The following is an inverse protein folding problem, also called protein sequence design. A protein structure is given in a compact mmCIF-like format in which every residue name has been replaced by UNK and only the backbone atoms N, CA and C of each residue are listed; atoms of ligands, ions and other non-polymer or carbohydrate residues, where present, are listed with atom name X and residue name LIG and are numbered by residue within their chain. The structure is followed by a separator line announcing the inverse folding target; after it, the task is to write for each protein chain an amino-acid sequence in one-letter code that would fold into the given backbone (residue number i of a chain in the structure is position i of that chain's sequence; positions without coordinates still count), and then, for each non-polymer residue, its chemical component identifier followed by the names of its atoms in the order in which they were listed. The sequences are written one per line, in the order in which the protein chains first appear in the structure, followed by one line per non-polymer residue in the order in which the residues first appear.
data_IF_084722609461
#
_entry.id   IF_084722609461
#
_cell.length_a   1.000
_cell.length_b   1.000
_cell.length_c   1.000
_cell.angle_alpha   90.00
_cell.angle_beta   90.00
_cell.angle_gamma   90.00
#
_symmetry.space_group_name_H-M   'P 1'
#
loop_
_entity.id
_entity.type
_entity.pdbx_description
1 polymer ?
#
# COMPACT_ATOMS: atom_id res chain seq x y z
N UNK A 1 -44.16 17.18 29.13
CA UNK A 1 -43.89 15.88 30.13
C UNK A 1 -43.17 14.83 28.87
N UNK A 2 -41.77 15.69 28.50
CA UNK A 2 -40.27 15.50 29.00
C UNK A 2 -39.98 14.21 29.85
N UNK A 3 -39.27 13.30 28.99
CA UNK A 3 -38.31 12.91 29.63
C UNK A 3 -37.50 11.64 28.28
N UNK A 4 -36.62 10.85 28.02
CA UNK A 4 -35.91 11.22 28.33
C UNK A 4 -34.51 11.25 27.24
N UNK A 5 -33.48 12.04 26.35
CA UNK A 5 -32.67 11.76 25.87
C UNK A 5 -31.52 10.86 26.22
N UNK A 6 -30.62 9.94 25.25
CA UNK A 6 -29.54 10.02 24.94
C UNK A 6 -28.85 8.84 26.52
N UNK A 7 -28.47 7.45 25.79
CA UNK A 7 -28.05 6.26 26.50
C UNK A 7 -26.75 6.39 25.30
N UNK A 8 -25.91 7.55 24.73
CA UNK A 8 -24.87 7.35 24.05
C UNK A 8 -23.96 7.13 24.94
N UNK A 9 -22.92 5.83 24.84
CA UNK A 9 -21.74 5.84 25.49
C UNK A 9 -20.70 7.04 25.72
N UNK A 10 -20.46 7.47 27.27
CA UNK A 10 -19.72 8.76 27.26
C UNK A 10 -18.23 8.07 27.15
N UNK A 11 -18.15 8.71 26.40
CA UNK A 11 -16.04 9.19 26.14
C UNK A 11 -15.79 8.88 24.95
N UNK A 12 -16.28 8.44 23.29
CA UNK A 12 -15.82 9.11 22.28
C UNK A 12 -16.08 9.70 21.62
N UNK A 13 -15.28 10.87 21.73
CA UNK A 13 -15.65 11.82 20.75
C UNK A 13 -15.04 11.50 18.85
N UNK A 14 -16.81 11.38 17.90
CA UNK A 14 -16.07 11.35 16.73
C UNK A 14 -14.84 12.08 16.39
N UNK A 15 -14.72 13.16 17.16
CA UNK A 15 -13.28 14.03 16.51
C UNK A 15 -11.87 13.28 17.03
N UNK A 16 -11.77 12.74 18.16
CA UNK A 16 -10.69 12.40 18.19
C UNK A 16 -10.47 10.62 17.80
N UNK A 17 -11.42 10.26 17.64
CA UNK A 17 -11.52 8.67 16.56
C UNK A 17 -10.97 9.01 14.65
N UNK A 18 -11.62 10.41 14.23
CA UNK A 18 -10.99 10.85 13.40
C UNK A 18 -9.49 11.28 13.34
N UNK A 19 -8.87 11.88 14.31
CA UNK A 19 -7.86 12.16 14.95
C UNK A 19 -6.36 10.99 14.98
N UNK A 20 -7.14 10.23 15.55
CA UNK A 20 -6.59 8.74 15.19
C UNK A 20 -6.40 7.78 14.67
N UNK A 21 -7.17 7.39 13.54
CA UNK A 21 -7.90 7.27 12.13
C UNK A 21 -6.87 7.91 11.18
N UNK A 22 -6.59 9.27 11.63
CA UNK A 22 -5.56 10.11 10.54
C UNK A 22 -4.52 10.25 10.92
N UNK A 23 -3.88 9.56 12.20
CA UNK A 23 -2.76 9.65 12.83
C UNK A 23 -1.91 7.72 12.51
N UNK A 24 -3.20 7.38 12.73
CA UNK A 24 -2.86 5.79 12.07
C UNK A 24 -2.54 5.55 10.23
N UNK A 25 -3.58 6.37 9.52
CA UNK A 25 -2.79 6.57 8.10
C UNK A 25 -1.67 7.52 7.94
N UNK A 26 -1.45 8.25 8.63
CA UNK A 26 -0.14 9.34 8.28
C UNK A 26 0.94 7.97 8.84
N UNK A 27 0.79 7.06 10.06
CA UNK A 27 2.14 6.39 10.49
C UNK A 27 2.08 5.49 9.35
N UNK A 28 0.85 4.83 9.04
CA UNK A 28 0.91 3.67 7.57
C UNK A 28 1.35 4.57 6.69
N UNK A 29 1.27 5.67 5.93
CA UNK A 29 1.67 6.18 5.20
C UNK A 29 3.36 6.19 5.13
N UNK A 30 4.08 6.67 6.21
CA UNK A 30 5.31 6.67 6.45
C UNK A 30 5.79 5.40 6.27
N UNK A 31 5.42 4.24 7.02
CA UNK A 31 6.03 2.91 6.99
C UNK A 31 5.99 2.08 5.03
N UNK A 32 4.95 2.66 4.83
CA UNK A 32 5.21 2.28 3.23
C UNK A 32 5.81 2.92 2.36
N UNK A 33 5.99 4.18 2.65
CA UNK A 33 7.25 4.95 1.94
C UNK A 33 8.38 4.59 2.23
N UNK A 34 9.28 3.77 3.46
CA UNK A 34 10.09 3.13 3.92
C UNK A 34 10.27 1.91 3.37
N UNK A 35 9.04 1.27 3.13
CA UNK A 35 9.42 -0.37 2.83
C UNK A 35 9.37 -0.14 0.90
N UNK A 36 8.77 0.98 0.60
CA UNK A 36 9.03 1.41 -1.01
C UNK A 36 10.35 1.09 -1.32
N UNK A 37 10.94 1.97 -0.57
CA UNK A 37 12.37 2.83 -0.21
C UNK A 37 13.65 1.65 -0.34
N UNK A 38 12.96 0.59 0.58
CA UNK A 38 14.37 -0.62 1.13
C UNK A 38 14.07 -1.54 -0.05
N UNK A 39 12.53 -1.49 -0.26
CA UNK A 39 12.65 -2.42 -1.51
C UNK A 39 13.17 -2.13 -2.88
N UNK A 40 13.01 -1.16 -3.89
CA UNK A 40 13.72 -0.11 -4.67
C UNK A 40 15.45 -0.45 -4.22
N UNK A 41 16.15 0.00 -3.16
CA UNK A 41 17.15 -0.42 -2.64
C UNK A 41 17.81 -1.76 -3.00
N UNK A 42 17.40 -3.34 -2.61
CA UNK A 42 17.56 -4.12 -2.60
C UNK A 42 16.99 -4.85 -4.42
N UNK A 43 16.21 -4.16 -5.02
CA UNK A 43 16.26 -4.42 -6.41
C UNK A 43 16.79 -3.30 -7.42
N UNK A 44 17.65 -2.66 -6.86
CA UNK A 44 18.94 -1.78 -7.51
C UNK A 44 20.16 -3.11 -7.07
N UNK A 45 20.11 -3.57 -6.73
CA UNK A 45 21.09 -4.37 -6.14
C UNK A 45 20.81 -6.06 -7.37
N UNK A 46 20.03 -5.86 -7.45
CA UNK A 46 19.13 -7.31 -7.86
C UNK A 46 19.84 -7.81 -9.43
N UNK A 47 20.26 -9.24 -9.70
CA UNK A 47 20.23 -9.34 -10.95
C UNK A 47 19.52 -9.13 -12.34
N UNK A 48 19.32 -8.65 -13.54
CA UNK A 48 18.79 -8.08 -14.46
C UNK A 48 17.76 -9.06 -14.55
N UNK A 49 17.84 -10.83 -14.22
CA UNK A 49 16.66 -11.60 -14.55
C UNK A 49 16.34 -11.71 -13.11
N UNK A 50 16.26 -11.13 -11.75
CA UNK A 50 15.42 -10.96 -10.90
C UNK A 50 14.27 -9.84 -10.93
N UNK A 51 14.84 -8.56 -12.05
CA UNK A 51 14.12 -7.34 -12.23
C UNK A 51 12.78 -7.88 -13.19
N UNK A 52 13.56 -8.68 -14.45
CA UNK A 52 12.63 -9.50 -15.54
C UNK A 52 11.55 -10.06 -14.49
N UNK A 53 11.61 -11.12 -13.22
CA UNK A 53 10.57 -11.86 -13.08
C UNK A 53 10.00 -11.09 -12.11
N UNK A 54 10.66 -9.98 -11.89
CA UNK A 54 9.71 -9.14 -10.54
C UNK A 54 8.40 -8.52 -11.61
N UNK A 55 8.57 -8.03 -12.64
CA UNK A 55 7.81 -7.54 -14.12
C UNK A 55 6.77 -8.78 -14.21
N UNK A 56 7.31 -9.77 -14.71
CA UNK A 56 6.16 -10.80 -14.70
C UNK A 56 5.31 -11.21 -13.35
N UNK A 57 5.69 -11.48 -12.35
CA UNK A 57 4.75 -11.13 -11.06
C UNK A 57 3.76 -10.24 -11.06
N UNK A 58 3.82 -9.23 -11.45
CA UNK A 58 3.40 -7.92 -11.81
C UNK A 58 2.14 -8.12 -12.93
N UNK A 59 2.21 -9.00 -13.45
CA UNK A 59 1.47 -9.88 -14.71
C UNK A 59 0.28 -10.54 -13.84
N UNK A 60 0.80 -11.42 -12.69
CA UNK A 60 -0.03 -12.33 -12.11
C UNK A 60 -0.53 -11.79 -10.48
N UNK A 61 -0.89 -10.16 -10.45
CA UNK A 61 -1.36 -10.08 -9.21
C UNK A 61 -2.76 -9.80 -10.18
N UNK A 62 -3.28 -10.25 -11.13
CA UNK A 62 -4.59 -10.34 -11.74
C UNK A 62 -5.04 -11.89 -11.25
N UNK A 63 -6.07 -11.95 -10.59
CA UNK A 63 -6.59 -12.91 -9.93
C UNK A 63 -7.07 -14.15 -11.62
N UNK A 64 -6.65 -15.76 -10.89
CA UNK A 64 -6.65 -17.07 -11.65
C UNK A 64 -7.91 -16.59 -12.58
N UNK A 65 -7.46 -17.40 -13.88
CA UNK A 65 -8.67 -17.66 -14.78
C UNK A 65 -9.59 -17.36 -14.00
N UNK A 66 -11.12 -17.00 -14.47
CA UNK A 66 -12.83 -17.31 -13.85
C UNK A 66 -12.80 -16.00 -12.51
N UNK A 67 -11.83 -15.57 -12.05
CA UNK A 67 -12.24 -14.83 -11.19
C UNK A 67 -12.15 -13.00 -11.46
N UNK A 68 -12.81 -12.61 -11.04
CA UNK A 68 -13.00 -10.94 -11.00
C UNK A 68 -11.77 -10.36 -11.23
N UNK A 69 -10.81 -9.25 -12.11
CA UNK A 69 -10.24 -8.38 -11.35
C UNK A 69 -10.54 -7.23 -10.24
N UNK A 70 -9.86 -7.24 -9.44
CA UNK A 70 -10.05 -5.86 -8.51
C UNK A 70 -9.18 -4.93 -8.59
N UNK A 71 -10.04 -3.41 -8.61
CA UNK A 71 -9.14 -2.41 -9.21
C UNK A 71 -8.11 -2.12 -8.22
N UNK A 72 -8.01 -3.00 -7.17
CA UNK A 72 -6.92 -2.42 -6.26
C UNK A 72 -5.52 -3.61 -6.49
N UNK A 73 -6.15 -5.05 -7.09
CA UNK A 73 -5.10 -5.38 -7.42
C UNK A 73 -4.54 -5.41 -9.12
N UNK A 74 -5.05 -4.70 -9.80
CA UNK A 74 -4.68 -3.86 -10.84
C UNK A 74 -3.59 -2.78 -10.71
N UNK A 75 -4.12 -1.67 -9.60
CA UNK A 75 -2.74 -0.59 -9.01
C UNK A 75 -2.16 -1.18 -8.28
N UNK A 76 -2.02 -2.46 -7.65
CA UNK A 76 -0.85 -2.94 -7.44
C UNK A 76 0.22 -3.86 -7.89
N UNK A 77 -0.21 -4.04 -9.31
CA UNK A 77 0.76 -4.51 -10.16
C UNK A 77 1.36 -3.60 -11.15
N UNK A 78 0.85 -2.16 -10.93
CA UNK A 78 1.38 -0.78 -11.41
C UNK A 78 2.63 -0.32 -10.50
N UNK A 79 2.00 -0.68 -9.56
CA UNK A 79 2.97 0.06 -8.57
C UNK A 79 4.34 -1.03 -8.08
N UNK A 80 3.88 -2.47 -8.40
CA UNK A 80 5.35 -3.25 -8.65
C UNK A 80 6.20 -2.57 -10.09
N UNK A 81 5.75 -2.72 -10.97
CA UNK A 81 6.33 -1.92 -12.25
C UNK A 81 7.50 -0.56 -12.00
N UNK A 82 6.50 0.20 -11.00
CA UNK A 82 7.42 1.64 -10.64
C UNK A 82 8.21 1.35 -9.97
N UNK A 83 8.04 -0.06 -9.01
CA UNK A 83 9.43 0.18 -8.10
C UNK A 83 10.60 -0.56 -8.70
N UNK A 84 10.23 -0.94 -9.78
CA UNK A 84 11.53 -1.89 -10.79
C UNK A 84 11.69 -1.05 -11.52
N UNK A 85 11.12 0.01 -12.26
CA UNK A 85 11.67 1.43 -13.11
C UNK A 85 12.77 2.41 -12.30
N UNK A 86 12.24 2.54 -10.60
CA UNK A 86 12.66 3.50 -10.23
C UNK A 86 14.16 2.56 -9.32
N UNK A 87 14.11 1.68 -9.34
CA UNK A 87 15.84 0.74 -9.33
C UNK A 87 16.18 0.62 -10.11
N UNK A 88 16.13 0.82 -11.34
CA UNK A 88 16.54 1.12 -12.64
C UNK A 88 17.72 2.48 -12.41
N UNK A 89 17.15 3.47 -12.06
CA UNK A 89 18.15 4.25 -11.79
C UNK A 89 19.31 4.74 -10.62
N UNK A 90 18.90 3.81 -9.94
CA UNK A 90 20.00 3.90 -8.44
C UNK A 90 21.25 2.30 -8.80
N UNK A 91 20.83 2.06 -10.05
CA UNK A 91 21.63 0.87 -10.34
C UNK A 91 23.33 1.31 -10.59
N UNK A 92 24.30 0.36 -10.37
CA UNK A 92 25.63 1.01 -10.33
C UNK A 92 25.73 0.56 -12.09
N UNK A 93 26.80 1.96 -12.28
CA UNK A 93 26.69 1.98 -14.34
C UNK A 93 28.07 0.99 -14.75
#
# INVERSE_FOLDING_TARGET
MQNQLANAPAGVTPFEDLDANQAESEQLRVRVIALENLVISMLAQSPESQLVRVREMATFIAPRPGYTQHPLTLRAADEMRSLVDRAGQFRPK
#
